data_IF_642020073423
#
_entry.id   IF_642020073423
#
_cell.length_a   1.000
_cell.length_b   1.000
_cell.length_c   1.000
_cell.angle_alpha   90.00
_cell.angle_beta   90.00
_cell.angle_gamma   90.00
#
_symmetry.space_group_name_H-M   'P 1'
#
loop_
_entity.id
_entity.type
_entity.pdbx_description
1 polymer ?
#
# COMPACT_ATOMS: atom_id res chain seq x y z
N UNK A 1 1.20 -6.64 -20.87
CA UNK A 1 2.56 -6.03 -21.57
C UNK A 1 2.57 -4.78 -21.31
N UNK A 2 3.80 -4.28 -20.27
CA UNK A 2 4.35 -3.19 -20.53
C UNK A 2 4.45 -2.54 -22.07
N UNK A 3 3.72 -1.76 -22.61
CA UNK A 3 3.85 -0.69 -23.65
C UNK A 3 4.39 0.70 -23.62
N UNK A 4 4.88 1.11 -22.20
CA UNK A 4 5.54 2.13 -22.05
C UNK A 4 6.48 3.17 -22.79
N UNK A 5 7.03 1.93 -22.70
CA UNK A 5 8.42 2.00 -23.91
C UNK A 5 8.33 2.41 -25.59
N UNK A 6 7.54 1.47 -25.75
CA UNK A 6 6.75 1.96 -27.51
C UNK A 6 6.32 3.13 -27.66
N UNK A 7 4.88 3.28 -26.39
CA UNK A 7 4.72 4.68 -27.08
C UNK A 7 5.48 5.60 -26.74
N UNK A 8 6.83 5.81 -25.45
CA UNK A 8 7.65 6.67 -26.05
C UNK A 8 7.97 6.92 -27.25
N UNK A 9 8.62 6.14 -28.08
CA UNK A 9 9.13 5.79 -29.13
C UNK A 9 7.87 6.35 -30.83
N UNK A 10 6.82 6.26 -30.31
CA UNK A 10 5.01 6.81 -30.81
C UNK A 10 5.15 8.03 -30.96
N UNK A 11 5.07 8.71 -29.50
CA UNK A 11 4.66 10.00 -29.24
C UNK A 11 5.70 11.12 -29.64
N UNK A 12 6.94 10.69 -29.99
CA UNK A 12 8.50 11.36 -30.11
C UNK A 12 8.27 11.44 -30.95
N UNK A 13 7.50 10.95 -32.77
CA UNK A 13 7.51 11.28 -33.66
C UNK A 13 5.91 12.06 -34.35
N UNK A 14 5.59 12.55 -32.99
CA UNK A 14 4.46 12.89 -33.30
C UNK A 14 4.41 14.05 -33.64
N UNK A 15 4.09 15.27 -34.10
CA UNK A 15 4.12 16.59 -33.59
C UNK A 15 3.28 17.21 -32.41
N UNK A 16 3.87 18.70 -31.86
CA UNK A 16 2.81 19.03 -31.01
C UNK A 16 1.22 19.21 -30.97
N UNK A 17 1.08 19.25 -32.81
CA UNK A 17 -0.24 19.46 -32.92
C UNK A 17 -1.42 18.59 -33.14
N UNK A 18 -0.50 17.21 -32.87
CA UNK A 18 -1.36 15.86 -33.00
C UNK A 18 -1.83 15.57 -31.49
N UNK A 19 -1.67 16.20 -30.89
CA UNK A 19 -2.17 16.33 -29.44
C UNK A 19 -2.90 17.20 -28.92
N UNK A 20 -3.57 18.12 -29.87
CA UNK A 20 -4.38 18.49 -30.17
C UNK A 20 -5.89 17.48 -30.51
N UNK A 21 -5.71 16.41 -30.56
CA UNK A 21 -6.59 15.55 -30.85
C UNK A 21 -6.80 14.90 -30.20
N UNK A 22 -8.15 14.25 -29.78
CA UNK A 22 -8.20 13.58 -28.09
C UNK A 22 -8.13 11.89 -28.75
N UNK A 23 -8.43 11.45 -29.67
CA UNK A 23 -7.90 10.01 -29.73
C UNK A 23 -6.21 9.70 -29.67
N UNK A 24 -5.74 10.56 -30.02
CA UNK A 24 -3.94 10.71 -29.95
C UNK A 24 -3.99 10.77 -28.32
N UNK A 25 -4.19 11.30 -27.76
CA UNK A 25 -3.64 11.79 -26.10
C UNK A 25 -4.97 10.85 -26.12
N UNK A 26 -5.73 10.12 -25.83
CA UNK A 26 -6.73 9.09 -25.31
C UNK A 26 -5.60 7.78 -25.48
N UNK A 27 -5.26 7.70 -26.70
CA UNK A 27 -4.04 6.06 -27.01
C UNK A 27 -2.79 6.08 -26.23
N UNK A 28 -2.08 7.72 -26.30
CA UNK A 28 -1.24 7.55 -25.64
C UNK A 28 -1.05 7.00 -23.69
N UNK A 29 -1.94 7.57 -23.55
CA UNK A 29 -2.82 7.14 -21.95
C UNK A 29 -3.15 6.17 -21.75
N UNK A 30 -3.78 5.69 -22.92
CA UNK A 30 -3.73 4.06 -22.65
C UNK A 30 -2.97 3.17 -22.78
N UNK A 31 -1.89 3.23 -23.47
CA UNK A 31 -0.73 2.91 -23.50
C UNK A 31 -0.06 2.78 -22.25
N UNK A 32 -0.29 3.64 -21.14
CA UNK A 32 0.04 3.77 -19.99
C UNK A 32 1.75 4.23 -19.77
N UNK A 33 2.16 5.38 -20.29
CA UNK A 33 3.59 5.96 -20.45
C UNK A 33 4.67 6.12 -19.05
N UNK A 34 5.68 6.37 -18.95
CA UNK A 34 6.12 6.19 -17.74
C UNK A 34 6.04 7.99 -16.91
N UNK A 35 5.66 7.93 -15.92
CA UNK A 35 5.23 9.35 -15.50
C UNK A 35 6.15 10.61 -15.51
N UNK A 36 7.41 10.26 -16.36
CA UNK A 36 8.44 11.64 -16.07
C UNK A 36 8.50 11.11 -17.73
N UNK A 37 8.05 10.17 -18.28
CA UNK A 37 8.56 10.12 -20.02
C UNK A 37 7.97 11.32 -20.78
N UNK A 38 8.79 11.42 -21.73
CA UNK A 38 8.59 12.59 -22.85
C UNK A 38 6.71 12.83 -23.69
N UNK A 39 5.99 11.14 -23.69
CA UNK A 39 5.21 10.54 -24.46
C UNK A 39 3.59 11.33 -23.11
N UNK A 40 4.07 10.98 -22.04
CA UNK A 40 3.14 12.01 -21.12
C UNK A 40 2.96 13.28 -20.79
N UNK A 41 4.09 13.99 -20.96
CA UNK A 41 4.29 15.33 -21.40
C UNK A 41 3.64 16.37 -22.03
N UNK A 42 4.09 15.15 -23.53
CA UNK A 42 2.98 15.76 -24.45
C UNK A 42 1.66 15.43 -24.15
N UNK A 43 1.21 14.16 -24.04
CA UNK A 43 -0.09 13.91 -23.49
C UNK A 43 -1.09 15.15 -22.78
N UNK A 44 -0.39 15.39 -21.75
CA UNK A 44 -0.66 16.61 -20.22
C UNK A 44 -0.17 18.09 -21.37
N UNK A 45 0.33 18.74 -22.60
CA UNK A 45 0.05 19.75 -22.74
C UNK A 45 -1.51 19.76 -23.30
N UNK A 46 -2.25 19.89 -23.96
CA UNK A 46 -3.32 20.56 -24.43
C UNK A 46 -4.62 20.05 -22.75
N UNK A 47 -4.14 20.83 -22.10
CA UNK A 47 -5.24 20.51 -20.68
C UNK A 47 -7.10 20.61 -20.77
N UNK A 48 -7.30 21.12 -21.96
CA UNK A 48 -8.59 21.05 -22.56
C UNK A 48 -9.03 19.50 -23.13
N UNK A 49 -7.94 18.90 -23.65
CA UNK A 49 -8.31 17.64 -24.11
C UNK A 49 -8.07 16.53 -23.57
N UNK A 50 -7.01 16.91 -22.07
CA UNK A 50 -7.00 15.96 -21.24
C UNK A 50 -8.37 15.74 -19.87
N UNK A 51 -8.76 17.22 -19.89
CA UNK A 51 -10.32 17.55 -18.74
C UNK A 51 -11.52 17.02 -19.76
N UNK A 52 -11.49 16.95 -21.12
CA UNK A 52 -12.43 16.40 -21.81
C UNK A 52 -12.35 14.95 -21.39
N UNK A 53 -11.36 13.92 -21.67
CA UNK A 53 -10.92 13.07 -21.25
C UNK A 53 -11.29 12.32 -19.94
N UNK A 54 -10.93 13.05 -18.63
CA UNK A 54 -11.20 13.52 -17.67
C UNK A 54 -12.75 13.50 -16.99
N UNK A 55 -13.36 13.96 -18.38
CA UNK A 55 -14.69 13.75 -17.40
C UNK A 55 -15.92 13.24 -18.49
N UNK A 56 -15.29 12.50 -19.98
CA UNK A 56 -16.43 11.78 -20.48
C UNK A 56 -15.96 10.02 -20.27
N UNK A 57 -14.84 9.81 -20.04
CA UNK A 57 -14.18 8.42 -19.70
C UNK A 57 -14.88 7.76 -18.22
N UNK A 58 -15.46 7.04 -18.03
CA UNK A 58 -15.66 6.15 -17.12
C UNK A 58 -14.82 6.17 -16.00
N UNK A 59 -15.36 6.45 -14.98
CA UNK A 59 -14.49 6.34 -12.89
C UNK A 59 -13.32 5.27 -13.30
N UNK A 60 -14.23 4.26 -14.16
CA UNK A 60 -13.49 2.84 -13.97
C UNK A 60 -11.98 2.72 -15.04
N UNK A 61 -11.99 3.87 -15.95
CA UNK A 61 -11.14 3.91 -16.88
C UNK A 61 -10.07 4.62 -16.75
N UNK A 62 -10.57 5.87 -15.80
CA UNK A 62 -9.82 6.99 -15.39
C UNK A 62 -8.68 6.27 -14.07
N UNK A 63 -9.38 5.30 -12.83
CA UNK A 63 -8.49 4.66 -12.23
C UNK A 63 -7.46 3.40 -12.88
N UNK A 64 -8.26 3.14 -14.07
CA UNK A 64 -7.17 2.27 -14.87
C UNK A 64 -6.29 3.00 -15.31
N UNK A 65 -6.18 3.98 -16.05
CA UNK A 65 -4.93 4.83 -16.65
C UNK A 65 -3.95 4.92 -15.56
N UNK A 66 -4.56 5.69 -14.64
CA UNK A 66 -4.01 6.18 -13.98
C UNK A 66 -2.84 5.27 -13.03
N UNK A 67 -3.82 3.97 -12.55
CA UNK A 67 -3.12 3.38 -11.68
C UNK A 67 -2.00 2.21 -12.76
N UNK A 68 -1.92 2.05 -14.18
CA UNK A 68 -0.86 1.71 -15.17
C UNK A 68 0.05 2.75 -15.15
N UNK A 69 -0.05 3.80 -15.27
CA UNK A 69 1.22 5.02 -15.31
C UNK A 69 1.71 4.64 -13.79
N UNK A 70 1.36 4.89 -12.60
CA UNK A 70 2.14 4.65 -11.52
C UNK A 70 2.63 3.21 -11.46
N UNK A 71 1.86 2.27 -11.44
CA UNK A 71 2.75 0.62 -11.79
C UNK A 71 3.68 0.28 -12.93
N UNK A 72 3.90 1.01 -13.81
CA UNK A 72 4.56 0.76 -14.93
C UNK A 72 6.07 1.41 -14.78
N UNK A 73 5.86 2.79 -14.40
CA UNK A 73 6.78 3.60 -13.89
C UNK A 73 7.55 3.03 -12.18
N UNK A 74 6.53 2.83 -11.76
CA UNK A 74 7.54 2.08 -9.92
C UNK A 74 7.61 0.53 -10.50
N UNK A 75 7.34 0.19 -11.46
CA UNK A 75 7.73 -1.48 -11.57
C UNK A 75 9.55 -1.05 -12.29
N UNK A 76 9.74 -0.19 -12.85
CA UNK A 76 10.65 0.23 -13.73
C UNK A 76 11.41 0.96 -13.01
N UNK A 77 11.30 1.87 -12.13
CA UNK A 77 11.98 2.27 -11.18
C UNK A 77 12.29 1.36 -9.93
N UNK A 78 12.04 0.39 -9.61
CA UNK A 78 12.54 -0.53 -8.64
C UNK A 78 13.31 -1.71 -9.31
N UNK A 79 12.89 -1.81 -11.08
CA UNK A 79 13.69 -3.11 -11.76
C UNK A 79 15.33 -2.02 -11.79
N UNK A 80 15.40 -0.87 -12.22
CA UNK A 80 16.34 0.10 -12.60
C UNK A 80 16.82 0.81 -10.52
N UNK A 81 16.66 0.69 -9.85
CA UNK A 81 17.50 0.83 -8.58
C UNK A 81 16.93 2.49 -8.90
N UNK A 82 15.82 3.20 -9.73
CA UNK A 82 16.55 4.59 -9.89
C UNK A 82 15.17 5.46 -9.06
N UNK A 83 15.82 5.67 -8.19
CA UNK A 83 14.89 6.41 -7.06
C UNK A 83 14.11 7.89 -7.46
N UNK A 84 14.40 8.38 -8.52
CA UNK A 84 13.97 9.87 -9.04
C UNK A 84 13.12 9.46 -9.98
N UNK A 85 13.14 8.00 -10.98
CA UNK A 85 11.77 7.57 -11.79
C UNK A 85 10.39 7.30 -10.52
N UNK A 86 11.00 6.53 -9.39
CA UNK A 86 10.08 6.12 -8.02
C UNK A 86 9.24 7.31 -7.52
N UNK A 87 9.85 8.61 -7.53
CA UNK A 87 9.53 9.96 -6.91
C UNK A 87 8.80 10.83 -8.49
N UNK A 88 8.87 10.37 -9.59
CA UNK A 88 7.83 10.43 -10.61
C UNK A 88 6.66 9.79 -9.87
N UNK A 89 6.44 8.72 -10.14
CA UNK A 89 5.89 7.45 -9.80
C UNK A 89 4.71 7.90 -8.66
N UNK A 90 5.40 8.26 -7.71
CA UNK A 90 4.68 8.63 -6.41
C UNK A 90 4.07 10.37 -6.19
N UNK A 91 4.75 11.12 -6.73
CA UNK A 91 4.23 12.10 -7.64
C UNK A 91 2.94 12.48 -8.19
N UNK A 92 2.86 11.59 -9.18
CA UNK A 92 1.67 11.25 -10.27
C UNK A 92 0.67 10.34 -9.67
N UNK A 93 0.69 9.70 -8.42
CA UNK A 93 0.19 9.16 -7.46
C UNK A 93 -0.93 10.41 -7.14
N UNK A 94 0.40 10.92 -6.03
CA UNK A 94 -0.11 12.27 -5.50
C UNK A 94 -1.41 12.76 -6.37
N UNK A 95 -1.30 13.45 -7.39
CA UNK A 95 -1.84 14.65 -8.07
C UNK A 95 -3.24 13.69 -8.43
N UNK A 96 -2.91 12.21 -8.64
CA UNK A 96 -4.50 11.32 -9.06
C UNK A 96 -5.63 11.75 -7.76
N UNK A 97 -5.30 12.16 -6.73
CA UNK A 97 -6.12 12.83 -5.85
C UNK A 97 -6.31 13.93 -5.51
N UNK A 98 -5.96 14.89 -6.83
CA UNK A 98 -6.25 16.50 -6.27
C UNK A 98 -7.48 17.23 -5.63
N UNK A 99 -8.88 16.48 -5.69
CA UNK A 99 -9.81 16.90 -4.65
C UNK A 99 -9.40 16.44 -3.04
N UNK A 100 -8.29 15.65 -2.71
CA UNK A 100 -8.10 14.76 -1.29
C UNK A 100 -6.65 14.93 -1.58
N UNK A 101 -6.51 16.35 -0.92
CA UNK A 101 -4.64 16.56 -0.57
C UNK A 101 -3.84 15.26 0.89
N UNK A 102 -4.96 15.17 1.54
CA UNK A 102 -4.53 14.02 2.45
C UNK A 102 -4.44 12.54 2.07
N UNK A 103 -5.63 11.83 1.36
CA UNK A 103 -4.96 10.70 0.35
C UNK A 103 -4.04 10.53 -0.78
N UNK A 104 -3.70 12.03 -1.46
CA UNK A 104 -2.52 12.00 -2.41
C UNK A 104 -1.06 12.03 -1.43
N UNK A 105 -1.01 13.03 -0.36
CA UNK A 105 -0.18 12.60 0.50
C UNK A 105 0.62 11.33 0.80
N UNK A 106 -0.77 10.58 0.84
CA UNK A 106 -0.51 9.27 1.74
C UNK A 106 -0.23 8.01 0.67
N UNK A 107 -0.40 8.44 -0.49
CA UNK A 107 -0.65 7.37 -1.47
C UNK A 107 0.81 7.91 -2.08
N UNK A 108 1.24 9.28 -2.28
CA UNK A 108 3.13 9.52 -2.32
C UNK A 108 4.03 8.86 -1.48
N UNK A 109 3.80 8.77 -0.32
CA UNK A 109 4.25 8.18 0.51
C UNK A 109 4.05 6.46 0.40
N UNK A 110 3.42 5.77 1.03
CA UNK A 110 3.16 4.55 -0.33
C UNK A 110 3.73 4.01 -0.96
N UNK A 111 3.52 4.73 -2.23
CA UNK A 111 4.65 4.50 -3.78
C UNK A 111 6.17 4.55 -3.36
N UNK A 112 6.33 5.25 -2.14
CA UNK A 112 8.07 5.42 -1.82
C UNK A 112 8.37 4.50 -1.28
N UNK A 113 7.71 3.75 0.17
CA UNK A 113 7.51 2.85 1.22
C UNK A 113 7.86 1.23 -0.09
N UNK A 114 6.62 1.30 -0.77
CA UNK A 114 7.04 0.26 -1.71
C UNK A 114 8.16 0.02 -2.39
N UNK A 115 9.07 1.23 -2.80
CA UNK A 115 10.26 1.49 -3.58
C UNK A 115 11.57 1.08 -2.92
N UNK A 116 11.20 1.65 -1.64
CA UNK A 116 12.70 1.31 -0.44
C UNK A 116 12.10 -0.49 -0.13
N UNK A 117 11.15 -0.65 -0.03
CA UNK A 117 10.76 -1.99 0.39
C UNK A 117 11.58 -3.36 -0.66
N UNK A 118 11.29 -2.65 -1.89
CA UNK A 118 11.38 -3.90 -3.09
C UNK A 118 13.01 -3.66 -3.16
N UNK A 119 13.80 -2.49 -3.03
CA UNK A 119 14.96 -2.01 -3.51
C UNK A 119 15.92 -2.35 -2.16
N UNK A 120 15.40 -2.86 -1.31
CA UNK A 120 15.66 -3.44 0.45
C UNK A 120 17.03 -1.99 0.74
N UNK A 121 16.26 -1.09 0.66
CA UNK A 121 16.50 0.64 0.65
C UNK A 121 15.98 0.72 2.50
N UNK A 122 16.80 -0.16 2.91
CA UNK A 122 16.44 -0.42 4.36
C UNK A 122 16.46 1.08 5.01
N UNK A 123 17.09 2.09 5.32
CA UNK A 123 17.78 3.16 5.65
C UNK A 123 16.41 4.16 5.38
N UNK A 124 16.33 4.24 3.97
CA UNK A 124 15.23 5.20 3.63
C UNK A 124 13.64 4.85 3.74
N UNK A 125 13.47 3.22 3.93
CA UNK A 125 12.28 2.44 4.48
C UNK A 125 12.07 3.18 5.68
N UNK A 126 12.76 2.41 7.04
CA UNK A 126 12.80 2.65 8.69
C UNK A 126 12.19 4.55 8.62
N UNK A 127 12.91 5.87 7.75
CA UNK A 127 12.83 6.67 8.07
C UNK A 127 11.40 7.52 7.33
N UNK A 128 10.96 6.41 6.67
CA UNK A 128 9.55 7.30 5.77
C UNK A 128 8.66 6.31 6.65
N UNK A 129 8.87 4.88 6.86
CA UNK A 129 7.94 4.20 7.59
C UNK A 129 7.09 5.02 8.62
N UNK A 130 7.97 4.92 9.61
CA UNK A 130 7.71 5.12 10.89
C UNK A 130 6.86 6.43 11.16
N UNK A 131 7.01 7.60 10.79
CA UNK A 131 5.95 8.83 10.60
C UNK A 131 4.87 8.70 10.22
N UNK A 132 5.11 7.71 8.50
CA UNK A 132 3.89 7.10 8.17
C UNK A 132 2.60 6.66 9.16
N UNK A 133 2.93 5.51 9.16
CA UNK A 133 2.37 4.56 10.34
C UNK A 133 1.93 5.20 11.69
N UNK A 134 2.38 6.07 12.33
CA UNK A 134 2.54 6.79 13.64
C UNK A 134 0.92 7.47 13.20
N UNK A 135 1.41 8.64 11.99
CA UNK A 135 0.67 9.26 12.04
C UNK A 135 -0.88 9.18 11.64
N UNK A 136 -0.67 8.01 10.43
CA UNK A 136 -2.05 7.38 9.66
C UNK A 136 -2.63 6.42 10.15
N UNK A 137 -2.03 5.56 11.26
CA UNK A 137 -2.72 4.62 12.18
C UNK A 137 -2.68 4.62 13.52
N UNK A 138 -1.77 4.77 14.22
CA UNK A 138 -1.57 4.95 15.56
C UNK A 138 -1.81 6.27 16.60
N UNK A 139 -2.55 7.23 15.25
CA UNK A 139 -3.17 8.28 16.31
C UNK A 139 -4.59 8.43 17.07
N UNK A 140 -4.99 7.61 16.65
CA UNK A 140 -6.66 7.23 17.46
C UNK A 140 -6.26 5.90 17.96
N UNK A 141 -7.11 6.48 19.51
CA UNK A 141 -7.36 5.54 20.88
C UNK A 141 -7.86 4.13 20.01
N UNK A 142 -7.75 3.03 21.17
CA UNK A 142 -8.83 1.85 20.71
C UNK A 142 -10.24 2.42 20.85
N UNK A 143 -11.00 3.16 21.89
CA UNK A 143 -11.94 3.47 22.35
C UNK A 143 -12.42 4.29 21.04
N UNK A 144 -11.57 5.11 20.24
CA UNK A 144 -12.46 6.24 19.17
C UNK A 144 -12.30 5.20 18.43
N UNK A 145 -11.09 4.20 18.00
CA UNK A 145 -11.21 3.38 16.70
C UNK A 145 -12.26 2.45 16.93
N UNK A 146 -12.58 1.86 17.59
CA UNK A 146 -14.01 1.24 18.04
C UNK A 146 -15.32 1.83 17.78
N UNK A 147 -14.81 3.20 18.40
CA UNK A 147 -16.20 3.63 18.40
C UNK A 147 -16.74 4.42 16.52
N UNK A 148 -15.81 4.89 15.46
CA UNK A 148 -15.64 4.77 14.54
C UNK A 148 -15.92 3.40 13.79
N UNK A 149 -15.54 2.28 14.01
CA UNK A 149 -15.98 1.07 13.70
C UNK A 149 -17.60 0.77 13.35
N UNK A 150 -17.97 1.20 15.10
CA UNK A 150 -19.19 1.04 15.56
C UNK A 150 -20.11 2.16 14.79
N UNK A 151 -20.01 3.29 14.76
CA UNK A 151 -20.92 4.66 14.35
C UNK A 151 -20.92 4.97 13.32
N UNK A 152 -19.71 4.34 12.40
CA UNK A 152 -20.09 4.32 10.99
C UNK A 152 -21.19 4.45 10.24
N UNK A 153 -22.65 3.91 11.09
CA UNK A 153 -23.68 3.10 10.74
C UNK A 153 -24.88 4.14 10.86
N UNK A 154 -24.25 5.33 11.95
CA UNK A 154 -25.17 6.03 12.02
C UNK A 154 -24.74 7.62 11.19
N UNK A 155 -23.89 7.92 10.56
CA UNK A 155 -23.40 9.61 10.13
C UNK A 155 -24.01 9.39 8.59
N UNK A 156 -25.07 8.60 7.99
CA UNK A 156 -24.95 8.63 6.59
C UNK A 156 -26.14 7.63 6.49
N UNK A 157 -27.54 8.53 6.69
CA UNK A 157 -29.12 8.05 6.83
C UNK A 157 -29.51 7.73 5.74
N UNK A 158 -28.67 8.01 4.08
CA UNK A 158 -28.76 6.96 2.85
C UNK A 158 -28.09 6.20 2.49
N UNK A 159 -27.35 5.87 3.05
CA UNK A 159 -26.72 4.24 2.32
C UNK A 159 -27.47 3.12 3.13
N UNK A 160 -27.43 2.01 2.69
CA UNK A 160 -28.15 1.12 2.76
C UNK A 160 -27.40 0.44 4.06
N UNK A 161 -27.87 -0.09 5.14
CA UNK A 161 -26.88 -0.79 5.96
C UNK A 161 -26.11 -1.49 5.60
N UNK A 162 -26.84 -2.12 4.82
CA UNK A 162 -25.60 -4.00 4.19
C UNK A 162 -24.33 -3.37 3.90
N UNK A 163 -24.38 -2.51 3.35
CA UNK A 163 -23.42 -1.21 2.80
C UNK A 163 -22.20 -0.65 3.51
N UNK A 164 -22.60 0.04 4.51
CA UNK A 164 -21.92 0.67 5.36
C UNK A 164 -21.09 -0.65 6.43
N UNK A 165 -22.03 -1.31 6.86
CA UNK A 165 -21.13 -2.64 7.59
C UNK A 165 -20.06 -3.66 6.65
N UNK A 166 -20.27 -3.73 5.34
CA UNK A 166 -19.19 -4.22 4.56
C UNK A 166 -18.05 -2.67 4.11
N UNK A 167 -18.32 -1.69 4.02
CA UNK A 167 -17.43 -0.48 3.82
C UNK A 167 -16.50 -0.32 5.21
N UNK A 168 -17.48 -0.43 6.13
CA UNK A 168 -16.18 -0.42 7.75
C UNK A 168 -15.41 -1.37 8.17
N UNK A 169 -16.54 -2.57 7.61
CA UNK A 169 -15.54 -3.76 7.94
C UNK A 169 -14.06 -3.70 6.82
N UNK A 170 -14.18 -3.41 5.45
CA UNK A 170 -13.20 -3.39 4.40
C UNK A 170 -12.12 -2.13 4.83
N UNK A 171 -12.89 -1.31 5.66
CA UNK A 171 -11.85 -0.29 6.53
C UNK A 171 -11.00 -0.78 7.37
N UNK A 172 -11.69 -0.98 8.58
CA UNK A 172 -11.10 -2.27 9.81
C UNK A 172 -10.16 -3.33 8.96
N UNK A 173 -10.58 -4.14 8.30
CA UNK A 173 -9.66 -5.33 7.47
C UNK A 173 -8.69 -4.05 6.94
N UNK A 174 -8.56 -3.30 6.18
CA UNK A 174 -7.65 -2.66 5.42
C UNK A 174 -6.59 -2.12 6.76
N UNK A 175 -7.46 -1.18 8.08
CA UNK A 175 -6.34 -1.14 8.86
C UNK A 175 -5.28 -2.02 9.16
N UNK A 176 -6.26 -3.05 10.15
CA UNK A 176 -5.34 -3.81 10.60
C UNK A 176 -4.64 -4.68 9.63
N UNK A 177 -4.52 -5.05 7.98
CA UNK A 177 -3.59 -5.34 7.45
C UNK A 177 -2.57 -4.37 6.98
N UNK A 178 -2.54 -3.34 6.76
CA UNK A 178 -1.82 -1.99 6.57
C UNK A 178 -0.56 -2.38 7.90
N UNK A 179 -0.91 -2.58 8.86
CA UNK A 179 -0.28 -2.58 10.66
C UNK A 179 0.54 -3.39 10.31
N UNK A 180 -0.02 -4.68 10.38
CA UNK A 180 0.87 -5.99 10.03
C UNK A 180 1.20 -6.19 8.96
N UNK A 181 1.26 -5.86 7.67
CA UNK A 181 2.24 -5.19 6.90
C UNK A 181 3.55 -4.71 6.84
N UNK A 182 3.27 -3.69 7.43
CA UNK A 182 4.27 -3.26 8.02
C UNK A 182 5.00 -3.88 8.83
N UNK A 183 4.59 -3.99 10.16
CA UNK A 183 5.04 -4.95 11.13
C UNK A 183 6.31 -6.37 10.29
N UNK A 184 5.92 -6.67 9.40
CA UNK A 184 6.06 -8.04 8.64
C UNK A 184 7.36 -7.45 7.44
N UNK A 185 6.96 -6.06 7.25
CA UNK A 185 8.00 -6.09 6.54
C UNK A 185 8.95 -5.32 7.11
N UNK A 186 9.15 -4.74 8.35
CA UNK A 186 10.62 -4.64 9.69
C UNK A 186 11.12 -6.23 9.98
N UNK A 187 10.10 -6.69 10.05
CA UNK A 187 10.71 -8.48 10.67
C UNK A 187 11.70 -8.63 9.09
N UNK A 188 10.91 -8.59 7.89
CA UNK A 188 11.70 -9.10 6.48
C UNK A 188 12.73 -8.72 5.87
N UNK A 189 13.17 -7.21 6.94
CA UNK A 189 14.64 -5.90 6.66
C UNK A 189 15.94 -7.24 7.16
N UNK A 190 15.13 -7.81 8.18
CA UNK A 190 16.36 -8.79 9.09
C UNK A 190 17.05 -7.63 10.24
N UNK A 191 16.70 -6.34 10.22
CA UNK A 191 16.97 -5.64 11.47
C UNK A 191 17.03 -6.22 13.01
N UNK A 192 18.05 -6.00 13.62
CA UNK A 192 18.29 -6.23 14.92
C UNK A 192 18.16 -5.17 16.16
N UNK A 193 17.94 -3.44 15.43
CA UNK A 193 17.58 -2.63 16.34
C UNK A 193 16.42 -2.61 17.15
N UNK A 194 16.46 -2.62 18.55
CA UNK A 194 15.34 -2.63 19.57
C UNK A 194 14.19 -1.86 19.19
N UNK A 195 14.48 -0.33 19.13
CA UNK A 195 13.91 0.47 18.80
C UNK A 195 13.03 0.14 17.24
N UNK A 196 13.28 -0.20 16.44
CA UNK A 196 12.52 -0.44 15.15
C UNK A 196 11.87 -1.91 15.41
N UNK A 197 12.67 -3.09 16.08
CA UNK A 197 11.88 -4.24 16.91
C UNK A 197 10.29 -3.92 17.52
N UNK A 198 10.66 -2.85 18.49
CA UNK A 198 9.53 -2.40 19.28
C UNK A 198 8.36 -1.72 18.67
N UNK A 199 9.15 -1.10 17.57
CA UNK A 199 8.09 -0.37 17.09
C UNK A 199 7.04 -1.11 15.85
N UNK A 200 7.64 -1.95 15.60
CA UNK A 200 6.69 -2.99 14.42
C UNK A 200 6.00 -3.74 15.52
N UNK A 201 6.08 -3.92 16.99
CA UNK A 201 5.53 -4.92 17.41
C UNK A 201 4.50 -3.81 17.73
N UNK A 202 4.15 -2.93 18.28
CA UNK A 202 3.65 -2.08 18.52
C UNK A 202 1.97 -1.79 17.95
N UNK A 203 2.74 -2.11 16.23
CA UNK A 203 2.06 -1.66 15.01
C UNK A 203 1.56 -3.05 15.31
N UNK A 204 1.97 -4.40 15.66
CA UNK A 204 1.34 -5.78 15.24
C UNK A 204 -0.01 -6.16 16.25
N UNK A 205 0.20 -5.24 17.63
CA UNK A 205 -0.23 -5.23 18.61
C UNK A 205 -1.87 -4.56 18.31
N UNK A 206 -1.85 -3.21 17.97
CA UNK A 206 -2.62 -2.69 17.19
C UNK A 206 -3.24 -3.02 16.21
N UNK A 207 -2.64 -3.86 14.55
CA UNK A 207 -3.48 -4.45 14.31
C UNK A 207 -4.63 -5.61 14.84
N UNK A 208 -4.37 -6.03 16.06
CA UNK A 208 -4.62 -7.65 16.44
C UNK A 208 -5.34 -6.85 17.85
N UNK A 209 -5.59 -5.78 17.83
CA UNK A 209 -6.94 -5.14 19.37
C UNK A 209 -7.94 -4.43 17.93
N UNK A 210 -7.61 -4.30 16.84
CA UNK A 210 -9.00 -3.62 15.94
C UNK A 210 -9.19 -5.03 15.05
N UNK A 211 -8.92 -6.33 14.59
CA UNK A 211 -9.08 -7.14 14.32
C UNK A 211 -8.10 -8.42 14.56
N UNK A 212 -8.55 -9.03 15.06
CA UNK A 212 -7.86 -10.27 15.94
C UNK A 212 -7.82 -11.46 15.09
N UNK A 213 -6.90 -11.43 13.53
CA UNK A 213 -6.54 -12.28 12.94
C UNK A 213 -5.05 -13.08 12.90
N UNK A 214 -5.44 -14.42 12.78
CA UNK A 214 -4.44 -15.50 13.38
C UNK A 214 -3.09 -14.91 12.84
N UNK A 215 -3.28 -14.42 11.51
CA UNK A 215 -1.70 -14.19 10.92
C UNK A 215 -1.11 -12.90 11.32
N UNK A 216 -1.64 -12.27 12.18
CA UNK A 216 -1.08 -10.87 12.60
C UNK A 216 -0.20 -11.63 13.90
N UNK A 217 -1.03 -12.60 14.85
CA UNK A 217 -0.34 -12.88 15.92
C UNK A 217 0.52 -13.49 15.82
N UNK A 218 1.01 -14.47 14.11
CA UNK A 218 2.25 -14.70 13.78
C UNK A 218 3.39 -14.25 13.23
N UNK A 219 2.87 -12.73 12.95
CA UNK A 219 3.96 -11.35 12.70
C UNK A 219 4.28 -11.06 14.30
N UNK A 220 3.63 -11.02 15.03
CA UNK A 220 3.50 -10.41 16.52
C UNK A 220 4.51 -11.25 16.61
N UNK A 221 4.38 -12.88 17.19
CA UNK A 221 5.33 -14.07 17.46
C UNK A 221 6.86 -13.81 16.81
N UNK A 222 7.00 -13.55 15.36
CA UNK A 222 8.43 -13.64 15.19
C UNK A 222 9.22 -12.40 15.67
N UNK A 223 8.38 -11.44 15.48
CA UNK A 223 9.39 -9.95 16.16
C UNK A 223 9.31 -10.18 17.60
N UNK A 224 8.72 -10.63 18.40
CA UNK A 224 9.05 -10.68 19.90
C UNK A 224 9.94 -11.62 20.13
N UNK A 225 9.79 -13.05 19.23
CA UNK A 225 11.37 -13.75 19.10
C UNK A 225 12.56 -13.25 19.10
N UNK A 226 12.50 -12.22 17.72
CA UNK A 226 13.35 -11.84 17.22
C UNK A 226 14.01 -10.82 18.12
N UNK A 227 13.25 -10.10 18.97
CA UNK A 227 13.51 -9.02 20.19
C UNK A 227 13.86 -9.57 21.66
N UNK A 228 14.14 -11.62 21.75
CA UNK A 228 14.20 -12.26 22.95
C UNK A 228 12.73 -12.17 23.34
N UNK A 229 11.74 -12.03 22.90
CA UNK A 229 10.65 -12.60 24.21
C UNK A 229 10.30 -13.56 23.73
N UNK A 230 11.21 -14.65 24.04
CA UNK A 230 10.94 -16.16 23.59
C UNK A 230 9.54 -16.50 24.18
N UNK A 231 9.43 -16.50 25.15
CA UNK A 231 7.94 -17.28 26.19
C UNK A 231 6.48 -16.49 25.46
N UNK A 232 6.47 -15.00 25.61
CA UNK A 232 5.33 -14.35 24.57
C UNK A 232 5.41 -14.68 23.24
N UNK A 233 6.54 -15.04 22.61
CA UNK A 233 6.25 -15.44 21.04
C UNK A 233 5.89 -17.01 20.68
N UNK A 234 5.84 -17.43 21.60
CA UNK A 234 5.63 -19.09 21.32
C UNK A 234 4.13 -18.93 22.03
N UNK A 235 3.60 -18.15 22.59
CA UNK A 235 2.25 -18.14 23.11
C UNK A 235 1.22 -17.71 22.12
N UNK A 236 1.74 -16.23 21.39
CA UNK A 236 1.31 -15.76 20.53
C UNK A 236 1.32 -16.66 18.85
N UNK A 237 2.32 -17.72 18.89
CA UNK A 237 2.35 -18.28 17.46
C UNK A 237 0.90 -19.56 17.60
N UNK A 238 0.37 -19.95 19.05
CA UNK A 238 -0.03 -21.10 19.60
C UNK A 238 -1.67 -20.04 19.48
N UNK A 239 -1.53 -19.10 19.82
CA UNK A 239 -2.60 -18.35 19.35
C UNK A 239 -2.90 -18.09 17.74
N UNK A 240 -2.31 -17.95 17.02
CA UNK A 240 -1.94 -17.68 15.55
C UNK A 240 -2.83 -19.35 15.22
N UNK A 241 -2.00 -20.20 15.48
CA UNK A 241 -2.81 -21.72 15.00
C UNK A 241 -3.91 -22.08 15.79
N UNK A 242 -4.32 -21.89 16.73
CA UNK A 242 -5.53 -21.59 17.10
C UNK A 242 -6.68 -21.25 16.35
N UNK A 243 -6.43 -19.80 15.97
CA UNK A 243 -7.50 -18.82 14.80
C UNK A 243 -6.69 -19.26 14.10
N UNK A 244 -6.36 -19.77 13.09
CA UNK A 244 -6.13 -19.79 11.71
C UNK A 244 -7.23 -21.71 11.77
N UNK A 245 -6.88 -22.30 12.62
CA UNK A 245 -7.74 -23.50 12.79
C UNK A 245 -9.06 -23.27 12.82
N UNK A 246 -9.45 -22.15 13.55
CA UNK A 246 -10.95 -21.74 13.73
C UNK A 246 -11.53 -21.42 12.38
N UNK A 247 -10.91 -20.63 12.12
CA UNK A 247 -11.20 -20.40 10.57
C UNK A 247 -11.17 -21.45 9.30
N UNK A 248 -10.70 -22.55 9.81
CA UNK A 248 -10.62 -23.53 8.98
C UNK A 248 -9.62 -23.88 7.78
N UNK A 249 -8.43 -22.56 7.93
CA UNK A 249 -7.51 -22.17 7.28
C UNK A 249 -6.52 -23.20 7.34
N UNK A 250 -5.78 -24.01 6.81
CA UNK A 250 -4.22 -24.82 6.52
C UNK A 250 -3.30 -24.07 7.75
N UNK A 251 -3.12 -24.97 8.97
CA UNK A 251 -2.27 -24.77 9.67
C UNK A 251 -0.97 -25.12 9.60
N UNK A 252 -0.25 -25.75 8.78
CA UNK A 252 0.76 -26.41 8.21
C UNK A 252 1.98 -25.22 8.51
N UNK A 253 1.87 -24.19 8.33
CA UNK A 253 2.67 -22.83 7.92
C UNK A 253 3.46 -22.49 9.26
N UNK A 254 2.08 -22.40 10.29
CA UNK A 254 2.01 -21.88 11.48
C UNK A 254 2.49 -22.95 12.59
N UNK A 255 2.46 -24.21 12.36
CA UNK A 255 2.72 -25.19 13.11
C UNK A 255 4.45 -25.07 12.91
N UNK A 256 4.56 -24.98 11.49
CA UNK A 256 6.24 -25.01 11.05
C UNK A 256 7.28 -24.25 11.90
N UNK A 257 6.67 -22.91 12.10
CA UNK A 257 7.25 -21.76 12.18
C UNK A 257 7.26 -22.20 13.71
N UNK A 258 6.26 -22.67 14.50
CA UNK A 258 6.30 -22.60 15.57
C UNK A 258 7.28 -23.39 16.30
N UNK A 259 7.37 -24.86 15.51
CA UNK A 259 8.66 -25.99 15.34
C UNK A 259 9.78 -25.20 15.41
N UNK A 260 10.00 -24.51 14.58
CA UNK A 260 11.05 -23.50 14.49
C UNK A 260 11.64 -22.43 15.63
N UNK A 261 10.88 -21.81 16.29
CA UNK A 261 10.94 -21.07 17.59
C UNK A 261 11.12 -21.84 18.78
N UNK A 262 10.49 -23.23 18.94
CA UNK A 262 11.15 -24.29 19.81
C UNK A 262 12.43 -24.27 19.50
N UNK A 263 12.55 -25.15 18.55
CA UNK A 263 14.41 -25.67 18.39
C UNK A 263 15.19 -25.20 18.05
N UNK A 264 14.47 -23.25 18.54
CA UNK A 264 15.55 -22.09 17.87
C UNK A 264 16.97 -21.76 16.79
N UNK A 265 15.49 -21.98 15.52
CA UNK A 265 16.15 -22.58 14.26
C UNK A 265 15.32 -21.26 13.32
N UNK A 266 14.39 -20.47 14.28
CA UNK A 266 14.08 -19.31 13.42
C UNK A 266 15.04 -18.48 13.04
#
# INVERSE_FOLDING_TARGET
MNNAVYIENYAINLSVKDFNDYETVLYVLEASPYADSKALRLAFLNKPIIDSIFKTESISKRFKLNGRIIKNTMNEAIKLKSLSMAQSAATFSRFSWANDPEKGSRSQISQLLRYYAETKDTLNYFRSAAPYYERNYMYLTTDSLSKLISNGSVLMPNLKRDSISNILRNQSLSYSSDLDFASKMFYKTGTRNPLHLNQAIRWSKRAIEVNPFGSYYDTLAHLQYKAGKHAEALENQQIAIKLIKKDKINTAYFESELKKMIDKTL
#
